data_IF_118113345243
#
_entry.id   IF_118113345243
#
_cell.length_a   1.000
_cell.length_b   1.000
_cell.length_c   1.000
_cell.angle_alpha   90.00
_cell.angle_beta   90.00
_cell.angle_gamma   90.00
#
_symmetry.space_group_name_H-M   'P 1'
#
loop_
_entity.id
_entity.type
_entity.pdbx_description
1 polymer ?
#
# COMPACT_ATOMS: atom_id res chain seq x y z
N UNK A 1 0.83 -12.89 3.34
CA UNK A 1 0.38 -11.99 2.75
C UNK A 1 -1.30 -12.29 1.69
N UNK A 2 -1.90 -11.55 2.04
CA UNK A 2 -3.00 -11.51 1.12
C UNK A 2 -3.32 -10.40 0.16
N UNK A 3 -4.02 -10.41 -0.94
CA UNK A 3 -4.20 -9.65 -1.97
C UNK A 3 -5.21 -8.72 -1.54
N UNK A 4 -5.06 -7.55 -1.93
CA UNK A 4 -6.19 -6.57 -1.12
C UNK A 4 -6.71 -5.24 -2.61
N UNK A 5 -8.08 -5.92 -3.14
CA UNK A 5 -7.89 -5.33 -4.14
C UNK A 5 -7.92 -3.37 -3.88
N UNK A 6 -7.97 -2.93 -5.01
CA UNK A 6 -7.79 -1.24 -4.57
C UNK A 6 -7.96 -0.71 -6.32
N UNK A 7 -9.02 0.44 -6.16
CA UNK A 7 -9.66 1.12 -7.24
C UNK A 7 -8.18 2.29 -7.76
N UNK A 8 -7.25 1.81 -8.07
CA UNK A 8 -6.62 3.06 -8.33
C UNK A 8 -6.08 3.43 -9.88
N UNK A 9 -5.48 4.81 -10.05
CA UNK A 9 -4.97 5.37 -11.65
C UNK A 9 -3.69 4.43 -11.47
N UNK A 10 -2.69 4.63 -10.43
CA UNK A 10 -1.34 4.65 -10.06
C UNK A 10 -1.30 3.09 -9.78
N UNK A 11 -2.00 2.72 -8.93
CA UNK A 11 -1.83 1.08 -7.75
C UNK A 11 -2.60 0.30 -9.06
N UNK A 12 -1.74 -1.04 -9.03
CA UNK A 12 -2.80 -2.11 -9.70
C UNK A 12 -3.27 -2.97 -8.83
N UNK A 13 -2.33 -3.56 -8.36
CA UNK A 13 -2.50 -4.00 -7.04
C UNK A 13 -1.78 -4.02 -5.31
N UNK A 14 -2.69 -4.61 -4.16
CA UNK A 14 -1.79 -4.08 -3.50
C UNK A 14 -1.52 -5.55 -2.38
N UNK A 15 -0.88 -6.10 -1.48
CA UNK A 15 -0.54 -7.09 -0.69
C UNK A 15 0.05 -6.35 0.64
N UNK A 16 -0.96 -7.27 1.72
CA UNK A 16 -0.74 -6.85 3.10
C UNK A 16 -1.11 -7.89 3.90
N UNK A 17 -0.13 -7.47 5.13
CA UNK A 17 -0.21 -9.33 6.05
C UNK A 17 0.10 -8.37 7.41
N UNK A 18 -1.10 -8.78 8.20
CA UNK A 18 -0.98 -8.31 9.58
C UNK A 18 -0.27 -9.01 10.65
N UNK A 19 0.89 -10.43 10.12
CA UNK A 19 1.24 -10.69 11.07
C UNK A 19 2.60 -9.92 11.46
N UNK A 20 3.08 -9.15 9.94
CA UNK A 20 4.34 -8.66 10.42
C UNK A 20 4.49 -7.04 10.08
N UNK A 21 3.27 -6.67 9.50
CA UNK A 21 2.70 -5.05 9.41
C UNK A 21 3.14 -4.79 7.88
N UNK A 22 3.62 -5.94 7.09
CA UNK A 22 3.97 -5.38 5.74
C UNK A 22 3.10 -4.97 4.33
N UNK A 23 2.98 -4.29 3.42
CA UNK A 23 2.57 -3.46 2.76
C UNK A 23 3.32 -3.52 1.55
N UNK A 24 2.98 -4.63 0.65
CA UNK A 24 3.45 -4.57 -0.76
C UNK A 24 2.47 -3.59 -2.36
N UNK A 25 2.99 -2.89 -2.63
CA UNK A 25 2.35 -2.10 -3.34
C UNK A 25 2.85 -2.50 -5.16
N UNK A 26 2.12 -3.11 -5.88
CA UNK A 26 2.31 -3.03 -7.32
C UNK A 26 1.45 -2.03 -7.58
N UNK A 27 2.37 -0.95 -8.77
CA UNK A 27 2.02 -0.12 -9.64
C UNK A 27 2.09 -0.28 -10.61
N UNK A 28 1.10 0.57 -11.69
CA UNK A 28 0.50 0.17 -12.81
C UNK A 28 1.84 0.58 -13.71
N UNK A 29 2.73 0.80 -13.26
CA UNK A 29 3.76 0.99 -14.52
C UNK A 29 5.33 0.12 -14.31
N UNK A 30 4.86 -1.02 -13.49
CA UNK A 30 5.47 -2.01 -13.43
C UNK A 30 6.64 -2.22 -11.66
N UNK A 31 6.52 -0.84 -11.32
CA UNK A 31 6.85 -0.30 -10.38
C UNK A 31 6.59 -1.70 -9.02
N UNK A 32 7.26 -1.80 -7.90
CA UNK A 32 6.81 -2.28 -6.49
C UNK A 32 7.49 -1.50 -5.53
N UNK A 33 6.83 -1.64 -4.71
CA UNK A 33 6.95 -1.07 -2.94
C UNK A 33 6.97 -1.71 -1.94
N UNK A 34 7.95 -2.09 -0.72
CA UNK A 34 7.72 -3.04 0.26
C UNK A 34 7.51 -1.63 1.41
N UNK A 35 6.74 -1.82 1.94
CA UNK A 35 6.67 -1.44 3.57
C UNK A 35 6.71 -2.26 4.48
N UNK A 36 7.49 -2.05 5.80
CA UNK A 36 7.08 -2.51 7.02
C UNK A 36 6.54 -1.74 8.21
N UNK A 37 6.21 -2.15 8.95
CA UNK A 37 4.96 -1.73 10.30
C UNK A 37 3.79 -0.81 10.10
N UNK A 38 3.40 -1.21 8.97
CA UNK A 38 2.11 -0.71 8.56
C UNK A 38 0.89 -1.23 8.91
N UNK A 39 0.25 0.07 9.88
CA UNK A 39 -0.79 -1.15 10.52
C UNK A 39 -1.87 -1.27 9.94
N UNK A 40 -2.75 -2.40 9.60
CA UNK A 40 -4.29 -2.65 9.26
C UNK A 40 -5.26 -1.64 8.68
N UNK A 41 -4.98 -0.77 9.84
CA UNK A 41 -6.65 0.09 9.51
C UNK A 41 -5.98 1.45 8.76
N UNK A 42 -4.18 1.58 8.23
CA UNK A 42 -4.40 2.33 7.39
C UNK A 42 -3.79 1.95 5.79
N UNK A 43 -4.11 0.44 5.72
CA UNK A 43 -4.04 0.00 4.82
C UNK A 43 -5.50 -0.09 4.72
N UNK A 44 -6.55 0.02 5.45
CA UNK A 44 -7.77 -0.27 4.94
C UNK A 44 -8.35 1.39 4.69
N UNK A 45 -8.01 1.81 5.21
CA UNK A 45 -8.39 3.56 4.84
C UNK A 45 -7.36 4.08 3.56
N UNK A 46 -6.60 3.57 3.20
CA UNK A 46 -5.95 3.65 2.06
C UNK A 46 -6.80 2.84 0.94
N UNK A 47 -6.86 1.78 0.78
CA UNK A 47 -7.67 0.94 -0.33
C UNK A 47 -9.30 1.45 -0.15
N UNK A 48 -9.88 2.08 0.59
CA UNK A 48 -10.89 2.71 1.12
C UNK A 48 -11.13 3.71 0.63
N UNK A 49 -10.22 4.27 0.40
CA UNK A 49 -9.86 6.30 0.57
C UNK A 49 -10.71 6.65 -1.33
N UNK A 50 -10.79 7.79 -1.52
CA UNK A 50 -11.57 8.00 -3.32
C UNK A 50 -10.64 8.32 -3.56
N UNK A 51 -9.20 8.11 -3.53
CA UNK A 51 -7.97 8.27 -4.29
C UNK A 51 -6.89 7.51 -3.11
N UNK A 52 -6.81 5.96 -3.75
CA UNK A 52 -6.27 5.12 -2.55
C UNK A 52 -4.66 5.47 -3.41
N UNK A 53 -4.55 5.79 -4.57
CA UNK A 53 -2.70 6.25 -4.72
C UNK A 53 -2.74 7.91 -4.31
N UNK A 54 -3.51 8.39 -4.09
CA UNK A 54 -3.07 9.69 -3.84
C UNK A 54 -2.86 9.28 -1.94
N UNK A 55 -3.63 8.69 -1.16
CA UNK A 55 -3.47 8.36 0.00
C UNK A 55 -2.16 7.83 0.43
N UNK A 56 -1.73 6.66 -1.10
CA UNK A 56 -0.15 5.88 -0.43
C UNK A 56 0.92 7.62 -0.38
N UNK A 57 0.25 8.41 -1.38
CA UNK A 57 1.75 9.75 -1.66
C UNK A 57 1.75 10.33 -0.34
N UNK A 58 0.57 10.78 0.33
CA UNK A 58 0.42 11.44 1.07
C UNK A 58 0.73 11.17 2.97
N UNK A 59 0.84 9.65 2.95
CA UNK A 59 0.62 8.97 4.16
C UNK A 59 1.26 7.90 3.77
N UNK A 60 1.45 7.02 3.00
CA UNK A 60 2.18 5.65 3.30
C UNK A 60 3.44 5.75 3.04
N UNK A 61 3.80 6.36 1.98
CA UNK A 61 4.84 6.71 1.28
C UNK A 61 5.85 7.70 2.01
N UNK A 62 5.31 8.29 2.82
CA UNK A 62 5.80 9.29 3.99
C UNK A 62 6.15 8.97 5.35
N UNK A 63 5.27 8.07 5.77
CA UNK A 63 5.41 7.64 7.03
C UNK A 63 5.53 6.17 7.24
N UNK A 64 5.85 5.41 6.55
CA UNK A 64 6.39 4.18 7.21
C UNK A 64 7.66 3.77 6.42
N UNK A 65 8.59 2.90 6.49
CA UNK A 65 10.12 2.72 5.99
C UNK A 65 9.85 1.79 5.03
N UNK A 66 10.37 2.18 3.80
CA UNK A 66 10.54 1.61 2.51
C UNK A 66 12.11 0.17 2.84
N UNK A 67 11.35 -0.48 2.72
CA UNK A 67 12.41 -2.09 2.74
C UNK A 67 12.62 -2.57 1.86
N UNK A 68 12.03 -2.37 0.85
CA UNK A 68 12.60 -2.66 -0.56
C UNK A 68 11.75 -2.26 -1.87
N UNK A 69 12.47 -2.17 -2.90
CA UNK A 69 12.21 -1.57 -4.42
C UNK A 69 12.02 -2.53 -5.42
#
# INVERSE_FOLDING_TARGET
>A
MHEVPVKSRIIQNVYFSQEDGRLRICFRNGEERLFEGVPADDVNTMVTAPSPGQYYIDRIRKQYRRIAA
#
